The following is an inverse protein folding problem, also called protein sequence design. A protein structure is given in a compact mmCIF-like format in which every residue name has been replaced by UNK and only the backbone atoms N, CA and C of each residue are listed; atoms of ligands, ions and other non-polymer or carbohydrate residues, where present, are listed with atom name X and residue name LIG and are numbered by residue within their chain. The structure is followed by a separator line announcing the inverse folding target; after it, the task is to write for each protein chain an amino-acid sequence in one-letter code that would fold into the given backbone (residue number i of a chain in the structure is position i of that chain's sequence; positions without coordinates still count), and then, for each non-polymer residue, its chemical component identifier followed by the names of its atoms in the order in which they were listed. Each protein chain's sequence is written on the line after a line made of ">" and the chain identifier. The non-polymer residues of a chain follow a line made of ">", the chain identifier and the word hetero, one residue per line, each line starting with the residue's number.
data_IF_368368296476
#
_entry.id   IF_368368296476
#
_cell.length_a   1.000
_cell.length_b   1.000
_cell.length_c   1.000
_cell.angle_alpha   90.00
_cell.angle_beta   90.00
_cell.angle_gamma   90.00
#
_symmetry.space_group_name_H-M   'P 1'
#
loop_
_entity.id
_entity.type
_entity.pdbx_description
1 polymer ?
#
# COMPACT_ATOMS: atom_id res chain seq x y z
N UNK A 1 12.10 -11.17 -6.05
CA UNK A 1 13.05 -12.61 -5.91
C UNK A 1 11.29 -13.30 -4.74
N UNK A 2 11.56 -15.18 -4.98
CA UNK A 2 10.89 -15.90 -4.23
C UNK A 2 11.31 -16.64 -3.09
N UNK A 3 10.98 -17.06 -2.30
CA UNK A 3 11.26 -17.79 -1.20
C UNK A 3 10.43 -18.75 -0.66
N UNK A 4 11.15 -20.16 -0.52
CA UNK A 4 9.95 -21.31 -0.34
C UNK A 4 10.81 -22.03 1.00
N UNK A 5 10.04 -22.33 2.06
CA UNK A 5 10.45 -22.23 3.33
C UNK A 5 11.29 -21.32 3.91
N UNK A 6 11.46 -20.21 3.49
CA UNK A 6 12.62 -18.99 4.23
C UNK A 6 13.41 -19.14 3.36
N UNK A 7 14.05 -20.38 2.40
CA UNK A 7 14.87 -20.46 1.64
C UNK A 7 14.82 -19.48 0.41
N UNK A 8 16.25 -19.01 -0.47
CA UNK A 8 15.93 -18.56 -1.95
C UNK A 8 15.67 -19.40 -2.64
N UNK A 9 14.35 -19.25 -3.29
CA UNK A 9 14.20 -20.51 -4.38
C UNK A 9 15.19 -20.41 -5.35
N UNK A 10 15.32 -21.78 -5.43
CA UNK A 10 16.50 -22.51 -6.76
C UNK A 10 15.66 -22.47 -7.87
N UNK A 11 15.43 -21.98 -8.67
CA UNK A 11 15.03 -21.82 -10.19
C UNK A 11 15.64 -23.03 -10.97
N UNK A 12 15.11 -23.70 -11.44
CA UNK A 12 14.79 -24.98 -12.70
C UNK A 12 13.96 -25.19 -13.55
N UNK A 13 13.84 -26.37 -14.50
CA UNK A 13 13.16 -26.96 -15.31
C UNK A 13 11.66 -26.78 -14.99
N UNK A 14 11.40 -26.91 -13.76
CA UNK A 14 10.40 -27.06 -12.83
C UNK A 14 9.47 -25.94 -12.27
N UNK A 15 10.32 -25.08 -11.78
CA UNK A 15 10.14 -24.06 -10.73
C UNK A 15 10.76 -22.81 -11.40
N UNK A 16 10.50 -22.14 -12.09
CA UNK A 16 10.81 -20.78 -12.87
C UNK A 16 9.78 -19.42 -12.45
N UNK A 17 10.94 -18.25 -12.24
CA UNK A 17 10.43 -16.86 -12.12
C UNK A 17 10.40 -15.91 -13.51
N UNK A 18 9.63 -15.79 -13.94
CA UNK A 18 8.72 -14.70 -14.84
C UNK A 18 9.44 -13.82 -14.86
N UNK A 19 9.83 -12.93 -15.58
CA UNK A 19 10.04 -11.12 -15.89
C UNK A 19 9.14 -10.13 -15.08
N UNK A 20 8.04 -10.41 -14.91
CA UNK A 20 6.61 -9.87 -14.45
C UNK A 20 7.08 -10.22 -12.65
N UNK A 21 7.35 -11.01 -12.36
CA UNK A 21 8.00 -11.74 -11.00
C UNK A 21 7.11 -12.97 -10.66
N UNK A 22 6.20 -13.56 -11.77
CA UNK A 22 5.18 -14.47 -11.78
C UNK A 22 6.45 -15.78 -11.37
N UNK A 23 6.11 -16.59 -10.00
CA UNK A 23 6.08 -18.01 -9.78
C UNK A 23 5.30 -19.33 -11.13
N UNK A 24 5.86 -19.96 -11.55
CA UNK A 24 5.59 -21.11 -12.21
C UNK A 24 6.38 -22.16 -11.95
N UNK A 25 5.39 -22.98 -11.07
CA UNK A 25 5.27 -24.52 -10.65
C UNK A 25 5.11 -25.77 -12.02
N UNK A 26 5.93 -26.11 -12.75
CA UNK A 26 5.33 -26.77 -13.56
C UNK A 26 5.33 -28.97 -13.02
N UNK A 27 4.72 -29.55 -13.40
CA UNK A 27 4.53 -31.20 -13.01
C UNK A 27 4.91 -31.12 -11.26
N UNK A 28 3.68 -30.52 -10.86
CA UNK A 28 3.52 -30.60 -9.21
C UNK A 28 3.73 -32.08 -8.51
N UNK A 29 4.45 -32.05 -7.36
CA UNK A 29 4.65 -33.22 -6.78
C UNK A 29 4.00 -32.92 -5.00
N UNK A 30 3.96 -33.59 -4.38
CA UNK A 30 3.81 -33.56 -2.77
C UNK A 30 5.12 -33.04 -2.07
N UNK A 31 5.99 -32.39 -2.38
CA UNK A 31 7.39 -31.90 -2.12
C UNK A 31 6.98 -30.38 -2.62
N UNK A 32 6.22 -30.18 -3.22
CA UNK A 32 6.39 -28.11 -3.43
C UNK A 32 5.15 -27.80 -3.13
N UNK A 33 4.87 -28.89 -1.79
CA UNK A 33 4.07 -28.45 -0.80
C UNK A 33 4.10 -27.34 -0.17
N UNK A 34 3.76 -26.46 0.36
CA UNK A 34 4.71 -25.66 1.54
C UNK A 34 4.91 -23.90 1.41
N UNK A 35 5.01 -23.52 2.50
CA UNK A 35 4.74 -21.76 1.92
C UNK A 35 6.13 -21.14 1.26
N UNK A 36 5.47 -20.44 0.19
CA UNK A 36 5.91 -19.22 -0.87
C UNK A 36 5.93 -18.01 -0.40
N UNK A 37 7.25 -17.27 -0.50
CA UNK A 37 7.17 -16.09 0.17
C UNK A 37 7.74 -15.22 -1.44
N UNK A 38 6.78 -14.20 -1.99
CA UNK A 38 7.04 -13.56 -2.74
C UNK A 38 8.04 -11.77 -2.12
N UNK A 39 8.94 -11.29 -2.43
CA UNK A 39 9.70 -10.27 -1.84
C UNK A 39 9.84 -9.42 -3.67
N UNK A 40 9.27 -7.95 -3.31
CA UNK A 40 9.86 -7.44 -4.12
C UNK A 40 10.54 -6.10 -2.89
N UNK A 41 11.60 -5.76 -4.00
CA UNK A 41 12.67 -5.38 -3.22
C UNK A 41 12.98 -3.85 -4.06
N UNK A 42 12.80 -2.60 -3.38
CA UNK A 42 13.86 -1.67 -3.89
C UNK A 42 14.87 -1.12 -3.55
N UNK A 43 15.26 0.17 -3.51
CA UNK A 43 16.13 1.06 -3.05
C UNK A 43 15.14 1.89 -1.40
N UNK A 44 14.06 2.42 -1.95
CA UNK A 44 12.70 2.61 -0.92
C UNK A 44 12.17 1.84 -0.27
N UNK A 45 12.24 0.43 -0.10
CA UNK A 45 11.69 -0.36 1.25
C UNK A 45 11.26 -1.99 0.31
N UNK A 46 10.69 -2.72 0.91
CA UNK A 46 10.91 -4.01 1.13
C UNK A 46 9.44 -4.70 0.77
N UNK A 47 8.24 -4.71 -0.01
CA UNK A 47 7.56 -5.48 0.20
C UNK A 47 7.03 -7.31 0.49
N UNK A 48 6.58 -7.79 1.12
CA UNK A 48 6.57 -9.35 1.53
C UNK A 48 5.74 -9.68 1.22
N UNK A 49 4.76 -10.69 0.47
CA UNK A 49 3.82 -11.40 0.36
C UNK A 49 4.02 -12.84 1.01
N UNK A 50 3.13 -13.62 1.46
CA UNK A 50 3.28 -15.27 1.57
C UNK A 50 2.09 -15.45 1.19
N UNK A 51 2.25 -17.34 0.47
CA UNK A 51 0.87 -17.92 -0.17
C UNK A 51 1.24 -19.64 0.37
N UNK A 52 0.75 -20.16 0.94
CA UNK A 52 0.62 -21.62 0.84
C UNK A 52 0.56 -22.44 0.01
N UNK A 53 0.66 -23.05 -0.58
CA UNK A 53 0.73 -24.63 -1.66
C UNK A 53 0.81 -25.21 -0.78
N UNK A 54 -0.47 -26.11 -1.00
CA UNK A 54 -0.70 -28.23 -0.84
C UNK A 54 -1.21 -28.65 -2.41
N UNK A 55 -0.13 -29.43 -2.42
CA UNK A 55 -0.29 -30.44 -3.34
C UNK A 55 -0.68 -31.44 -2.79
N UNK A 56 -2.03 -32.49 -3.12
CA UNK A 56 -2.59 -33.52 -2.72
C UNK A 56 -2.90 -34.26 -4.14
N UNK A 57 -3.27 -35.57 -3.84
CA UNK A 57 -3.60 -36.62 -5.31
C UNK A 57 -4.87 -36.24 -5.71
N UNK A 58 -4.88 -35.75 -6.94
CA UNK A 58 -6.59 -35.60 -7.51
C UNK A 58 -7.46 -36.69 -7.03
N UNK A 59 -7.55 -38.13 -6.63
CA UNK A 59 -8.37 -38.92 -6.58
C UNK A 59 -9.10 -38.86 -5.36
N UNK A 60 -8.00 -38.24 -4.23
CA UNK A 60 -8.90 -37.92 -2.54
C UNK A 60 -9.86 -37.24 -2.71
N UNK A 61 -10.84 -38.21 -2.35
CA UNK A 61 -12.64 -37.57 -2.40
C UNK A 61 -12.70 -36.41 -1.19
N UNK A 62 -11.89 -36.57 -0.06
CA UNK A 62 -12.06 -35.36 0.84
C UNK A 62 -11.25 -34.28 0.58
N UNK A 63 -10.83 -33.80 -0.43
CA UNK A 63 -10.22 -32.38 -0.96
C UNK A 63 -10.67 -31.64 -1.82
N UNK A 64 -11.38 -30.94 -1.40
CA UNK A 64 -11.87 -29.94 -2.16
C UNK A 64 -10.75 -28.77 -3.05
N UNK A 65 -10.10 -29.39 -4.35
CA UNK A 65 -9.34 -28.88 -4.92
C UNK A 65 -9.90 -27.04 -5.08
N UNK A 66 -9.45 -26.13 -4.36
CA UNK A 66 -9.28 -24.82 -3.74
C UNK A 66 -8.39 -23.94 -5.61
N UNK A 67 -8.83 -24.45 -6.29
CA UNK A 67 -7.91 -23.62 -7.56
C UNK A 67 -7.61 -22.04 -7.45
N UNK A 68 -6.56 -21.84 -7.49
CA UNK A 68 -6.20 -20.66 -6.96
C UNK A 68 -7.50 -19.46 -8.21
N UNK A 69 -8.13 -18.59 -7.44
CA UNK A 69 -9.39 -17.96 -7.92
C UNK A 69 -8.66 -17.47 -9.23
N UNK A 70 -9.28 -17.40 -10.29
CA UNK A 70 -8.95 -16.68 -11.71
C UNK A 70 -8.99 -15.40 -11.17
N UNK A 71 -8.15 -14.33 -12.01
CA UNK A 71 -7.82 -13.17 -11.81
C UNK A 71 -8.88 -12.67 -12.60
N UNK A 72 -10.41 -12.84 -13.31
CA UNK A 72 -11.30 -12.52 -13.73
C UNK A 72 -12.50 -12.42 -12.20
N UNK A 73 -13.00 -13.30 -11.38
CA UNK A 73 -13.02 -13.79 -10.34
C UNK A 73 -12.77 -12.77 -9.13
N UNK A 74 -11.86 -12.06 -8.92
CA UNK A 74 -11.25 -11.08 -8.23
C UNK A 74 -11.58 -9.45 -8.82
N UNK A 75 -12.09 -9.20 -7.45
CA UNK A 75 -12.60 -7.56 -7.64
C UNK A 75 -11.75 -6.38 -8.46
N UNK A 76 -12.11 -5.63 -8.99
CA UNK A 76 -10.99 -4.36 -9.41
C UNK A 76 -10.60 -4.06 -7.88
N UNK A 77 -8.92 -2.76 -8.28
CA UNK A 77 -8.62 -2.18 -7.21
C UNK A 77 -9.39 -0.69 -6.92
N UNK A 78 -9.77 -0.18 -6.14
CA UNK A 78 -10.33 0.76 -5.62
C UNK A 78 -9.51 1.93 -6.59
N UNK A 79 -10.27 3.19 -6.16
CA UNK A 79 -9.75 4.49 -7.17
C UNK A 79 -8.51 5.16 -5.91
N UNK A 80 -7.52 6.13 -6.43
CA UNK A 80 -6.52 6.29 -5.35
C UNK A 80 -7.43 7.13 -4.49
N UNK A 81 -7.17 6.76 -3.02
CA UNK A 81 -8.09 7.16 -1.77
C UNK A 81 -7.61 8.77 -1.87
N UNK A 82 -8.24 9.16 -1.56
CA UNK A 82 -8.42 10.70 -0.93
C UNK A 82 -7.87 11.30 0.54
N UNK A 83 -7.55 12.18 0.39
CA UNK A 83 -7.19 12.59 2.10
C UNK A 83 -8.60 13.68 2.23
N UNK A 84 -9.71 12.86 2.77
CA UNK A 84 -10.58 14.24 3.46
C UNK A 84 -10.71 14.80 4.53
N UNK A 85 -9.97 14.40 5.53
CA UNK A 85 -9.79 15.09 7.18
C UNK A 85 -8.86 14.75 7.38
N UNK A 86 -8.07 15.47 8.31
CA UNK A 86 -6.77 15.26 9.25
C UNK A 86 -7.21 15.80 10.43
N UNK A 87 -6.65 15.39 11.63
CA UNK A 87 -6.13 15.72 12.58
C UNK A 87 -4.80 15.57 13.48
N UNK A 88 -4.33 16.19 14.43
CA UNK A 88 -3.05 15.60 14.99
C UNK A 88 -2.87 14.49 15.49
N UNK A 89 -3.81 13.52 15.45
CA UNK A 89 -3.60 12.21 15.50
C UNK A 89 -4.06 10.96 14.78
N UNK A 90 -4.82 11.81 13.77
CA UNK A 90 -5.89 11.27 12.90
C UNK A 90 -5.71 11.45 11.33
N UNK A 91 -6.16 10.33 10.67
CA UNK A 91 -6.53 10.93 8.67
C UNK A 91 -8.12 10.13 8.12
N UNK A 92 -9.18 10.65 7.94
CA UNK A 92 -10.26 10.22 7.53
C UNK A 92 -9.11 10.29 5.36
N UNK A 93 -9.60 9.18 4.71
CA UNK A 93 -9.14 9.09 3.64
C UNK A 93 -10.94 8.59 2.96
N UNK A 94 -11.07 8.77 1.84
CA UNK A 94 -12.15 8.41 1.31
C UNK A 94 -11.69 8.23 -0.36
N UNK A 95 -12.47 6.88 -0.79
CA UNK A 95 -12.00 6.54 -2.37
C UNK A 95 -13.73 5.97 -3.19
N UNK A 96 -13.55 5.80 -4.42
CA UNK A 96 -14.40 5.11 -5.02
C UNK A 96 -14.38 3.61 -5.05
N UNK A 97 -15.43 2.67 -5.76
CA UNK A 97 -15.56 1.69 -5.81
C UNK A 97 -15.07 1.26 -7.15
N UNK A 98 -14.61 0.26 -8.02
CA UNK A 98 -14.45 -0.01 -9.30
C UNK A 98 -15.53 -0.45 -9.91
N UNK A 99 -15.59 -0.74 -10.75
CA UNK A 99 -16.94 -1.08 -11.61
C UNK A 99 -17.05 -2.73 -11.58
N UNK A 100 -15.43 -2.92 -11.87
CA UNK A 100 -15.14 -4.79 -11.72
C UNK A 100 -14.93 -5.26 -10.35
N UNK A 101 -16.62 -5.94 -10.11
CA UNK A 101 -16.95 -6.24 -8.93
C UNK A 101 -16.41 -8.11 -9.09
N UNK A 102 -16.04 -8.72 -10.19
CA UNK A 102 -14.87 -10.11 -9.97
C UNK A 102 -16.57 -10.90 -10.20
N UNK A 103 -16.74 -12.27 -9.68
CA UNK A 103 -17.76 -13.44 -9.45
C UNK A 103 -18.63 -13.51 -8.49
N UNK A 104 -17.94 -12.30 -7.31
CA UNK A 104 -19.34 -12.32 -6.14
C UNK A 104 -19.69 -10.76 -5.45
N UNK A 105 -20.23 -10.57 -5.01
CA UNK A 105 -20.68 -9.33 -4.72
C UNK A 105 -19.21 -8.73 -3.53
N UNK A 106 -18.79 -7.38 -3.48
CA UNK A 106 -18.49 -6.87 -2.69
C UNK A 106 -18.10 -7.11 -1.42
N UNK A 107 -17.81 -7.53 -0.56
CA UNK A 107 -17.36 -7.33 1.04
C UNK A 107 -17.35 -6.93 1.74
N UNK A 108 -16.34 -5.51 1.16
CA UNK A 108 -15.99 -4.43 1.89
C UNK A 108 -14.23 -4.21 1.41
N UNK A 109 -13.87 -3.59 1.85
CA UNK A 109 -12.35 -3.28 1.81
C UNK A 109 -11.39 -3.61 2.68
N UNK A 110 -10.19 -3.46 2.34
CA UNK A 110 -8.38 -4.07 3.23
C UNK A 110 -8.03 -2.61 2.56
N UNK A 111 -7.69 -1.66 4.63
CA UNK A 111 -6.92 -0.52 4.10
C UNK A 111 -5.51 -0.68 4.84
N UNK A 112 -4.70 -0.32 4.17
CA UNK A 112 -2.95 -0.42 4.51
C UNK A 112 -2.69 0.76 4.84
N UNK A 113 -1.66 1.04 5.27
CA UNK A 113 -1.02 2.13 5.54
C UNK A 113 0.57 2.10 5.63
N UNK A 114 1.32 2.77 5.00
CA UNK A 114 3.33 3.09 4.78
C UNK A 114 3.06 4.71 5.21
N UNK A 115 4.62 3.94 6.19
CA UNK A 115 5.34 5.27 6.80
C UNK A 115 6.98 4.87 6.98
N UNK A 116 7.80 5.98 6.68
CA UNK A 116 9.06 5.56 6.66
C UNK A 116 9.64 5.60 8.07
N UNK A 117 8.83 6.13 9.26
CA UNK A 117 9.12 6.90 10.68
C UNK A 117 8.88 5.54 11.45
N UNK A 118 7.51 5.18 11.59
CA UNK A 118 6.44 4.65 12.60
C UNK A 118 6.61 3.12 12.56
N UNK A 119 8.11 2.48 11.98
CA UNK A 119 8.25 1.31 12.37
C UNK A 119 9.16 1.00 13.56
N UNK A 120 9.71 1.88 14.64
CA UNK A 120 9.99 1.96 15.31
C UNK A 120 8.94 1.95 16.83
N UNK A 121 8.14 0.84 16.65
CA UNK A 121 7.10 0.35 17.89
C UNK A 121 7.03 -0.41 18.60
N UNK A 122 7.38 -0.98 19.96
CA UNK A 122 7.47 -2.04 20.60
C UNK A 122 6.50 -3.14 20.36
N UNK A 123 5.80 -3.03 19.21
CA UNK A 123 4.40 -3.86 18.55
C UNK A 123 4.55 -4.17 17.50
N UNK A 124 5.48 -3.74 16.61
CA UNK A 124 6.06 -3.99 15.02
C UNK A 124 7.15 -4.42 15.24
N UNK A 125 7.56 -5.61 14.66
CA UNK A 125 8.57 -6.13 14.17
C UNK A 125 9.38 -5.02 13.89
N UNK A 126 10.49 -5.21 14.55
CA UNK A 126 11.88 -4.04 14.37
C UNK A 126 12.06 -4.19 13.32
N UNK A 127 11.80 -4.69 11.83
CA UNK A 127 12.30 -4.78 10.72
C UNK A 127 11.27 -4.67 9.68
N UNK A 128 9.94 -4.19 9.72
CA UNK A 128 8.89 -3.96 9.07
C UNK A 128 8.89 -2.67 8.07
N UNK A 129 9.96 -3.21 7.66
CA UNK A 129 9.99 -1.93 6.10
C UNK A 129 9.39 -1.98 5.22
N UNK A 130 7.92 -1.88 5.41
CA UNK A 130 6.45 -1.95 4.59
C UNK A 130 5.01 -1.66 4.63
N UNK A 131 4.11 -2.29 4.60
CA UNK A 131 2.54 -1.43 4.56
C UNK A 131 1.88 -2.38 5.14
N UNK A 132 1.09 -1.93 6.05
CA UNK A 132 0.79 -2.17 7.11
C UNK A 132 -1.01 -2.28 7.25
N UNK A 133 -1.49 -3.62 7.68
CA UNK A 133 -3.16 -3.27 7.13
C UNK A 133 -3.60 -2.78 8.94
N UNK A 134 -4.32 -1.77 8.46
CA UNK A 134 -5.01 -1.01 9.67
C UNK A 134 -6.12 -1.56 9.85
N UNK A 135 -6.91 -2.23 9.04
CA UNK A 135 -8.40 -2.33 8.86
C UNK A 135 -8.67 -3.76 7.17
N UNK A 136 -9.57 -4.43 7.96
CA UNK A 136 -10.35 -5.40 6.93
C UNK A 136 -11.72 -5.26 6.96
N UNK A 137 -12.30 -5.23 5.99
CA UNK A 137 -13.87 -5.55 5.85
C UNK A 137 -14.77 -3.90 6.08
N UNK A 138 -14.17 -2.68 5.84
CA UNK A 138 -14.24 -1.75 5.53
C UNK A 138 -15.49 -1.74 5.60
N UNK A 139 -17.01 -1.84 5.29
CA UNK A 139 -18.03 -1.74 4.26
C UNK A 139 -18.66 -0.16 3.48
N UNK A 140 -17.80 0.97 4.08
CA UNK A 140 -17.85 1.88 3.62
C UNK A 140 -16.79 2.68 2.64
N UNK A 141 -16.70 3.60 1.65
CA UNK A 141 -15.87 3.52 0.78
C UNK A 141 -15.00 4.88 1.60
N UNK A 142 -14.59 5.09 2.86
CA UNK A 142 -14.28 5.72 3.62
C UNK A 142 -13.64 5.03 4.90
N UNK A 143 -12.55 5.66 5.79
CA UNK A 143 -12.23 4.97 6.97
C UNK A 143 -11.21 6.16 7.17
N UNK A 144 -11.12 6.17 9.12
CA UNK A 144 -10.66 7.22 9.57
C UNK A 144 -9.20 6.13 10.08
N UNK A 145 -7.71 6.38 9.68
CA UNK A 145 -6.77 6.27 10.58
C UNK A 145 -6.67 7.33 12.14
N UNK A 146 -6.60 6.42 12.86
CA UNK A 146 -6.00 6.55 14.43
C UNK A 146 -5.44 6.53 14.65
N UNK A 147 -4.84 7.17 15.91
CA UNK A 147 -3.66 6.79 16.74
C UNK A 147 -1.92 7.12 15.78
N UNK A 148 -2.05 7.97 15.09
CA UNK A 148 -1.14 8.48 14.14
C UNK A 148 -0.27 9.29 14.81
N UNK A 149 1.08 9.09 14.23
CA UNK A 149 2.09 9.90 15.53
C UNK A 149 2.33 11.44 14.41
N UNK A 150 2.08 12.60 15.42
CA UNK A 150 2.31 13.44 15.03
C UNK A 150 3.81 13.69 14.10
N UNK A 151 4.44 14.39 13.39
CA UNK A 151 5.19 14.85 13.04
C UNK A 151 5.68 13.71 11.71
N UNK A 152 5.02 12.64 11.66
CA UNK A 152 5.01 11.43 10.57
C UNK A 152 4.55 11.50 9.56
N UNK A 153 4.97 11.08 8.49
CA UNK A 153 4.65 11.09 6.98
C UNK A 153 3.89 9.97 6.80
N UNK A 154 2.44 9.98 6.50
CA UNK A 154 1.72 8.56 6.17
C UNK A 154 1.34 8.17 4.71
N UNK A 155 1.08 7.57 4.05
CA UNK A 155 0.42 7.27 2.90
C UNK A 155 -0.33 5.65 3.01
N UNK A 156 -1.17 5.83 2.08
CA UNK A 156 -2.36 4.94 2.15
C UNK A 156 -2.61 3.92 1.20
N UNK A 157 -2.79 2.73 0.85
CA UNK A 157 -3.60 1.77 -0.12
C UNK A 157 -4.74 1.10 0.25
N UNK A 158 -5.58 1.02 -1.24
CA UNK A 158 -6.93 0.04 0.06
C UNK A 158 -7.23 -0.79 -1.62
N UNK A 159 -7.75 -1.96 -0.72
CA UNK A 159 -7.76 -3.37 -2.14
C UNK A 159 -9.58 -3.52 -1.78
N UNK A 160 -10.00 -3.76 -2.62
CA UNK A 160 -11.50 -4.41 -2.33
C UNK A 160 -11.63 -6.41 -2.14
N UNK A 161 -12.03 -6.71 -1.22
CA UNK A 161 -12.64 -7.85 -0.79
C UNK A 161 -13.67 -8.17 -1.63
N UNK A 162 -13.85 -9.59 -1.95
CA UNK A 162 -14.99 -10.54 -2.27
C UNK A 162 -14.51 -12.05 -1.76
N UNK A 163 -15.78 -12.61 -2.10
CA UNK A 163 -15.50 -13.69 -1.09
C UNK A 163 -14.28 -15.00 -2.28
N UNK A 164 -13.86 -13.95 -3.36
CA UNK A 164 -12.64 -14.80 -4.08
C UNK A 164 -11.32 -14.35 -3.49
N UNK A 165 -11.37 -13.39 -2.90
CA UNK A 165 -10.16 -12.92 -2.47
C UNK A 165 -9.77 -11.23 -2.72
N UNK A 166 -8.49 -10.68 -2.91
CA UNK A 166 -8.81 -9.58 -2.71
C UNK A 166 -7.97 -8.80 -4.16
N UNK A 167 -8.92 -7.69 -4.18
CA UNK A 167 -7.99 -7.05 -5.57
C UNK A 167 -6.66 -6.93 -5.71
N UNK A 168 -6.24 -6.22 -6.55
CA UNK A 168 -4.77 -5.35 -7.04
C UNK A 168 -4.88 -4.46 -5.56
N UNK A 169 -4.21 -3.31 -5.47
CA UNK A 169 -3.79 -2.19 -4.96
C UNK A 169 -4.63 -0.91 -5.38
N UNK A 170 -5.02 -0.27 -4.81
CA UNK A 170 -5.25 1.40 -5.66
C UNK A 170 -3.66 1.72 -6.12
N UNK A 171 -3.30 2.80 -6.30
CA UNK A 171 -2.55 3.93 -6.43
C UNK A 171 -2.66 4.05 -5.15
N UNK A 172 -1.07 4.99 -4.85
CA UNK A 172 -1.14 5.26 -3.28
C UNK A 172 -1.34 6.43 -3.40
N UNK A 173 -2.04 6.77 -2.21
CA UNK A 173 -2.57 8.24 -1.55
C UNK A 173 -1.16 9.17 -1.77
N UNK A 174 -1.87 10.65 -1.87
CA UNK A 174 -1.00 11.71 -1.28
C UNK A 174 -0.46 11.24 -0.13
N UNK A 175 1.00 11.51 0.09
CA UNK A 175 1.51 11.48 1.17
C UNK A 175 1.13 12.57 2.15
N UNK A 176 0.75 12.44 3.81
CA UNK A 176 0.37 13.45 4.82
C UNK A 176 0.96 13.17 5.80
N UNK A 177 1.87 14.25 6.57
CA UNK A 177 2.11 14.33 7.96
C UNK A 177 1.07 15.25 8.83
N UNK A 178 1.33 14.53 9.92
CA UNK A 178 0.50 14.21 11.38
C UNK A 178 0.66 15.86 11.70
N UNK A 179 0.04 16.59 12.50
CA UNK A 179 0.25 17.73 12.93
C UNK A 179 1.03 18.58 12.74
N UNK A 180 1.36 18.92 11.32
CA UNK A 180 1.63 19.99 10.74
C UNK A 180 0.14 20.62 9.69
N UNK A 181 -0.60 21.38 10.82
CA UNK A 181 -1.38 22.21 10.54
C UNK A 181 -1.09 22.95 9.34
N UNK A 182 -1.77 22.83 8.09
CA UNK A 182 -1.63 24.18 6.80
C UNK A 182 -1.90 25.21 7.03
N UNK A 183 -2.96 25.30 8.13
CA UNK A 183 -3.45 26.44 8.67
C UNK A 183 -3.00 27.21 9.67
N UNK A 184 -2.01 26.98 10.40
CA UNK A 184 -0.87 27.23 11.48
C UNK A 184 -0.48 28.70 11.08
N UNK A 185 0.69 28.16 9.43
CA UNK A 185 1.24 29.12 9.17
C UNK A 185 0.48 29.79 8.29
N UNK A 186 -0.84 30.74 8.78
CA UNK A 186 -1.39 31.75 8.34
C UNK A 186 -1.66 32.77 9.53
N UNK A 187 -1.60 31.82 10.56
CA UNK A 187 -1.80 32.79 11.71
C UNK A 187 -0.51 32.77 12.84
N UNK A 188 0.63 31.80 12.71
CA UNK A 188 2.03 32.26 13.33
C UNK A 188 2.31 33.83 12.90
N UNK A 189 1.59 34.74 12.43
CA UNK A 189 1.91 36.23 11.88
C UNK A 189 3.68 36.23 11.12
N UNK A 190 4.55 35.34 10.76
CA UNK A 190 5.67 35.51 10.24
C UNK A 190 5.76 36.41 8.70
N UNK A 191 4.80 36.28 8.76
CA UNK A 191 4.32 36.95 6.81
C UNK A 191 3.30 38.59 6.94
N UNK A 192 2.96 38.91 8.06
CA UNK A 192 1.70 39.65 8.13
C UNK A 192 2.32 41.01 8.03
N UNK A 193 3.64 41.74 7.75
CA UNK A 193 4.40 42.90 7.72
C UNK A 193 5.24 43.07 5.76
N UNK A 194 4.75 41.94 4.96
CA UNK A 194 5.66 42.15 3.55
C UNK A 194 4.22 42.55 2.61
N UNK A 195 3.56 44.01 2.84
CA UNK A 195 3.22 44.42 1.66
C UNK A 195 3.09 44.49 0.28
N UNK A 196 4.30 44.70 0.05
CA UNK A 196 4.82 43.76 -1.58
C UNK A 196 4.14 42.70 -1.60
N UNK A 197 4.45 41.50 -0.89
CA UNK A 197 4.16 39.99 -1.13
C UNK A 197 2.60 39.83 -1.41
N UNK A 198 1.77 40.83 -0.92
CA UNK A 198 -0.16 40.55 -1.34
C UNK A 198 -0.16 40.84 -2.31
N UNK A 199 0.58 42.16 -2.94
CA UNK A 199 0.25 42.98 -4.22
C UNK A 199 0.51 41.94 -5.29
N UNK A 200 1.33 41.32 -5.35
CA UNK A 200 1.82 40.37 -6.43
C UNK A 200 0.72 38.86 -6.19
N UNK A 201 0.05 38.24 -5.21
CA UNK A 201 -0.68 37.30 -5.24
C UNK A 201 -2.25 38.04 -5.92
N UNK A 202 -2.55 38.47 -5.85
CA UNK A 202 -3.72 39.28 -6.43
C UNK A 202 -3.75 39.78 -8.24
N UNK A 203 -2.41 38.99 -8.47
CA UNK A 203 -2.35 39.90 -10.35
C UNK A 203 -2.35 38.22 -10.44
N UNK A 204 -2.34 38.20 -12.01
CA UNK A 204 -2.46 36.81 -12.36
C UNK A 204 -1.13 36.48 -13.18
N UNK A 205 -0.14 36.91 -12.43
CA UNK A 205 1.04 36.19 -12.61
C UNK A 205 1.57 35.23 -12.37
N UNK A 206 1.45 34.41 -12.77
CA UNK A 206 2.34 32.94 -12.58
C UNK A 206 3.65 32.92 -12.51
N UNK A 207 4.32 32.87 -11.57
CA UNK A 207 5.52 33.03 -11.70
C UNK A 207 6.33 31.64 -11.28
N UNK A 208 7.18 31.64 -12.74
CA UNK A 208 7.99 30.15 -12.97
C UNK A 208 8.88 30.42 -12.58
N UNK A 209 9.27 29.34 -11.31
CA UNK A 209 10.53 28.96 -10.79
C UNK A 209 11.56 28.89 -12.33
N UNK A 210 12.28 29.36 -12.47
CA UNK A 210 13.17 29.51 -13.97
C UNK A 210 14.37 28.80 -13.21
N UNK A 211 15.29 28.99 -11.87
CA UNK A 211 16.42 28.21 -11.42
C UNK A 211 15.95 28.02 -10.03
N UNK A 212 16.71 27.00 -9.58
CA UNK A 212 16.94 26.37 -7.94
C UNK A 212 18.59 26.17 -8.25
N UNK A 213 19.12 26.66 -7.07
CA UNK A 213 20.83 26.12 -7.19
C UNK A 213 20.84 25.84 -5.38
N UNK A 214 21.33 24.34 -4.95
CA UNK A 214 21.11 23.72 -3.95
C UNK A 214 22.30 24.97 -3.44
N UNK A 215 22.20 25.42 -2.04
CA UNK A 215 23.53 25.46 -1.07
C UNK A 215 23.84 24.23 -0.58
N UNK A 216 25.00 23.60 -0.58
CA UNK A 216 25.72 23.04 0.04
C UNK A 216 25.81 22.94 1.65
N UNK A 217 25.51 22.00 2.67
CA UNK A 217 25.77 21.86 3.88
C UNK A 217 27.10 21.48 4.01
N UNK A 218 27.91 23.00 3.92
CA UNK A 218 29.21 22.59 5.10
C UNK A 218 28.63 22.56 6.11
N UNK A 219 28.92 21.63 6.94
CA UNK A 219 30.38 20.95 8.18
C UNK A 219 30.26 19.84 8.48
#
# INVERSE_FOLDING_TARGET
>A
AWYFEGEALIQNHRRNVSNDGTLILKDLDKGDSGTYTCVASSHHGKYVWNGVLLVDSPINPNIHFFRAADVSALPGPPTKPQIYNSTDNSVTITWNQNNKIGSSSVLGYQVEVFSRETLQGNNTPRNSRGWVVLARRVYQAQYTAKSLIPGVTYMFIVRTENSHGLSGSSPVSDAITIGEDTNSLWETGVYSNNTEFRNNILTDNIVELIEATPIDAKT
#
